data_IF_211051733594
#
_entry.id   IF_211051733594
#
_cell.length_a   1.000
_cell.length_b   1.000
_cell.length_c   1.000
_cell.angle_alpha   90.00
_cell.angle_beta   90.00
_cell.angle_gamma   90.00
#
_symmetry.space_group_name_H-M   'P 1'
#
loop_
_entity.id
_entity.type
_entity.pdbx_description
1 polymer ?
#
# COMPACT_ATOMS: atom_id res chain seq x y z
N UNK A 1 0.82 32.11 6.75
CA UNK A 1 0.75 31.65 5.52
C UNK A 1 2.15 31.53 5.21
N UNK A 2 2.96 32.54 4.75
CA UNK A 2 4.53 32.16 4.54
C UNK A 2 5.12 31.29 5.83
N UNK A 3 5.01 31.88 6.87
CA UNK A 3 5.73 30.68 8.01
C UNK A 3 5.50 29.04 7.90
N UNK A 4 4.09 28.92 7.47
CA UNK A 4 3.56 27.40 7.62
C UNK A 4 4.19 26.84 5.93
N UNK A 5 4.33 27.80 5.18
CA UNK A 5 4.93 27.15 3.87
C UNK A 5 6.35 27.18 4.37
N UNK A 6 6.99 28.10 4.87
CA UNK A 6 8.54 27.51 4.97
C UNK A 6 8.96 26.54 5.99
N UNK A 7 7.99 26.26 7.37
CA UNK A 7 8.45 25.20 8.20
C UNK A 7 8.09 23.78 7.18
N UNK A 8 6.98 23.80 6.63
CA UNK A 8 6.99 22.57 5.58
C UNK A 8 7.84 22.14 4.48
N UNK A 9 8.38 23.33 3.84
CA UNK A 9 9.45 23.52 2.93
C UNK A 9 10.45 23.15 3.47
N UNK A 10 11.19 23.70 5.04
CA UNK A 10 11.99 23.13 6.26
C UNK A 10 11.96 21.87 6.82
N UNK A 11 10.56 21.61 6.77
CA UNK A 11 10.48 19.88 7.21
C UNK A 11 10.98 19.06 6.06
N UNK A 12 10.37 19.07 4.93
CA UNK A 12 10.53 18.40 3.82
C UNK A 12 12.25 18.49 3.62
N UNK A 13 13.08 19.96 3.70
CA UNK A 13 14.47 19.74 3.80
C UNK A 13 15.05 19.10 4.74
N UNK A 14 14.56 18.54 5.87
CA UNK A 14 15.25 17.99 7.15
C UNK A 14 14.99 16.57 6.81
N UNK A 15 14.17 16.13 5.98
CA UNK A 15 13.48 14.92 5.68
C UNK A 15 14.91 14.40 4.38
N UNK A 16 15.26 15.75 3.68
CA UNK A 16 16.40 15.59 2.91
C UNK A 16 17.59 15.19 2.90
N UNK A 17 17.93 16.14 4.61
CA UNK A 17 19.01 15.81 4.76
C UNK A 17 19.43 14.52 5.90
N UNK A 18 18.49 13.64 5.92
CA UNK A 18 19.06 12.93 5.98
C UNK A 18 18.49 11.11 5.59
N UNK A 19 18.28 11.51 4.55
CA UNK A 19 18.00 10.58 3.30
C UNK A 19 18.48 11.16 2.09
N UNK A 20 19.59 11.15 2.00
CA UNK A 20 20.42 11.36 0.87
C UNK A 20 19.80 10.89 -0.12
N UNK A 21 19.61 11.13 -2.01
CA UNK A 21 19.13 10.26 -3.50
C UNK A 21 18.22 9.92 -3.68
N UNK A 22 17.40 10.81 -4.59
CA UNK A 22 16.81 10.35 -5.91
C UNK A 22 15.67 9.60 -5.18
N UNK A 23 14.50 9.33 -6.11
CA UNK A 23 13.76 8.98 -6.58
C UNK A 23 13.59 7.07 -5.87
N UNK A 24 13.85 6.89 -4.64
CA UNK A 24 14.04 5.44 -3.79
C UNK A 24 12.98 4.18 -4.54
N UNK A 25 13.48 3.37 -5.30
CA UNK A 25 12.91 2.32 -6.09
C UNK A 25 12.46 1.79 -4.66
N UNK A 26 11.01 1.68 -4.82
CA UNK A 26 10.06 0.86 -3.75
C UNK A 26 10.56 -0.68 -3.19
N UNK A 27 11.24 -1.27 -4.39
CA UNK A 27 11.51 -2.19 -3.72
C UNK A 27 12.69 -2.03 -2.49
N UNK A 28 13.57 -0.96 -2.91
CA UNK A 28 14.85 -0.88 -1.27
C UNK A 28 13.97 -0.58 -0.56
N UNK A 29 12.69 0.08 -0.54
CA UNK A 29 12.05 0.28 1.07
C UNK A 29 11.30 -1.38 1.91
N UNK A 30 11.39 -1.84 0.69
CA UNK A 30 10.66 -3.30 1.65
C UNK A 30 12.19 -3.66 2.02
N UNK A 31 13.37 -3.85 1.36
CA UNK A 31 14.65 -4.30 1.52
C UNK A 31 14.57 -4.13 2.98
N UNK A 32 14.84 -2.14 2.87
CA UNK A 32 15.11 -2.06 4.07
C UNK A 32 14.59 -2.14 5.28
N UNK A 33 13.23 -2.94 5.23
CA UNK A 33 12.52 -2.66 6.62
C UNK A 33 11.59 -1.20 6.91
N UNK A 34 11.60 -0.43 6.01
CA UNK A 34 10.84 0.60 6.07
C UNK A 34 9.71 1.19 5.47
N UNK A 35 9.17 0.06 4.72
CA UNK A 35 7.96 -0.13 3.93
C UNK A 35 6.46 0.68 5.05
N UNK A 36 5.88 1.06 3.71
CA UNK A 36 4.30 1.62 5.04
C UNK A 36 3.47 1.48 3.14
N UNK A 37 2.39 1.26 3.64
CA UNK A 37 1.24 0.76 3.03
C UNK A 37 0.03 2.21 3.40
N UNK A 38 -0.27 2.12 2.51
CA UNK A 38 -1.86 3.21 2.54
C UNK A 38 -2.94 1.55 2.47
N UNK A 39 -3.96 1.70 3.29
CA UNK A 39 -5.08 0.81 2.77
C UNK A 39 -6.51 2.01 2.73
N UNK A 40 -6.76 2.30 1.75
CA UNK A 40 -7.72 2.36 1.42
C UNK A 40 -9.20 1.98 1.53
N UNK A 41 -9.08 0.49 1.40
CA UNK A 41 -9.84 -0.28 2.16
C UNK A 41 -10.48 -1.21 0.80
N UNK A 42 -10.51 -2.54 1.03
CA UNK A 42 -11.01 -3.49 0.01
C UNK A 42 -12.57 -3.21 -0.53
N UNK A 43 -13.39 -2.59 0.72
CA UNK A 43 -14.85 -2.75 -0.33
C UNK A 43 -14.93 -0.92 0.14
N UNK A 44 -14.31 -0.25 0.18
CA UNK A 44 -14.30 1.42 0.33
C UNK A 44 -14.36 1.52 -1.33
N UNK A 45 -15.54 2.39 -1.73
CA UNK A 45 -15.69 2.99 -3.02
C UNK A 45 -16.46 4.38 -3.48
N UNK A 46 -15.68 5.07 -2.44
CA UNK A 46 -15.96 6.53 -1.92
C UNK A 46 -15.06 7.17 -2.50
N UNK A 47 -14.88 7.51 -4.15
CA UNK A 47 -14.24 7.51 -5.14
C UNK A 47 -13.65 9.42 -4.44
N UNK A 48 -14.22 10.54 -4.21
CA UNK A 48 -13.89 11.59 -3.43
C UNK A 48 -12.73 11.49 -2.44
N UNK A 49 -13.35 10.73 -1.21
CA UNK A 49 -12.28 10.22 -0.54
C UNK A 49 -10.91 9.72 -0.37
N UNK A 50 -10.94 8.30 -1.35
CA UNK A 50 -9.85 7.92 -2.04
C UNK A 50 -8.76 8.16 -2.75
N UNK A 51 -9.12 9.23 -3.77
CA UNK A 51 -8.51 10.29 -4.32
C UNK A 51 -7.19 11.15 -3.43
N UNK A 52 -8.79 11.77 -2.54
CA UNK A 52 -8.14 12.55 -1.72
C UNK A 52 -7.06 12.32 -0.89
N UNK A 53 -6.98 11.13 -0.02
CA UNK A 53 -6.25 10.53 0.70
C UNK A 53 -5.22 9.91 0.11
N UNK A 54 -5.38 9.35 -1.26
CA UNK A 54 -3.83 8.68 -2.19
C UNK A 54 -3.13 10.18 -2.27
N UNK A 55 -3.51 11.73 -2.69
CA UNK A 55 -3.48 12.84 -2.58
C UNK A 55 -1.97 13.11 -1.70
N UNK A 56 -2.78 12.99 -0.40
CA UNK A 56 -1.75 13.46 1.22
C UNK A 56 -0.92 12.63 1.41
N UNK A 57 -1.15 11.17 1.24
CA UNK A 57 -0.39 10.20 1.57
C UNK A 57 0.98 10.13 0.21
N UNK A 58 0.57 10.55 -0.77
CA UNK A 58 1.41 10.67 -2.12
C UNK A 58 2.62 11.73 -1.45
N UNK A 59 2.24 12.61 -1.30
CA UNK A 59 3.11 13.92 -1.06
C UNK A 59 3.84 13.23 0.07
N UNK A 60 3.18 12.48 1.16
CA UNK A 60 3.69 12.00 2.33
C UNK A 60 4.88 10.92 2.37
N UNK A 61 4.61 10.60 0.80
CA UNK A 61 5.93 9.32 0.46
C UNK A 61 5.87 8.10 1.00
N UNK A 62 3.99 7.89 0.89
CA UNK A 62 3.70 6.38 1.36
C UNK A 62 4.51 5.67 -0.02
N UNK A 63 5.04 4.17 0.46
CA UNK A 63 5.74 3.40 -0.25
C UNK A 63 4.33 2.23 -1.20
N UNK A 64 3.24 2.22 -0.78
CA UNK A 64 2.00 1.41 -1.60
C UNK A 64 0.53 2.38 -1.40
N UNK A 65 -0.51 2.20 -2.14
CA UNK A 65 -1.60 2.92 -1.38
C UNK A 65 -2.30 1.51 -2.63
N UNK A 66 -3.15 0.60 -1.41
CA UNK A 66 -3.81 -0.28 -1.48
C UNK A 66 -5.67 -0.09 -1.34
N UNK A 67 -5.98 -0.39 -2.25
CA UNK A 67 -7.72 0.16 -2.80
C UNK A 67 -8.73 -1.19 -3.29
N UNK A 68 -9.77 -0.88 -3.15
CA UNK A 68 -10.73 -2.14 -4.10
C UNK A 68 -9.88 -2.32 -5.16
N UNK A 69 -10.56 -3.65 -5.63
CA UNK A 69 -10.68 -4.19 -7.16
C UNK A 69 -11.55 -3.61 -7.99
N UNK A 70 -11.40 -2.57 -8.21
CA UNK A 70 -12.47 -1.79 -9.19
C UNK A 70 -11.82 -0.50 -10.21
N UNK A 71 -12.20 -0.46 -11.43
CA UNK A 71 -11.07 0.34 -12.08
C UNK A 71 -11.27 2.03 -12.18
N UNK A 72 -12.53 2.27 -11.74
CA UNK A 72 -12.99 3.41 -10.89
C UNK A 72 -12.59 3.93 -9.51
N UNK A 73 -12.04 2.90 -8.64
CA UNK A 73 -11.29 3.11 -7.47
C UNK A 73 -9.53 3.51 -8.02
N UNK A 74 -9.32 2.42 -8.92
CA UNK A 74 -7.84 2.40 -9.31
C UNK A 74 -7.73 4.01 -10.06
N UNK A 75 -8.38 4.34 -10.96
CA UNK A 75 -8.68 5.80 -11.43
C UNK A 75 -8.24 6.38 -10.48
N UNK A 76 -8.94 6.53 -9.68
CA UNK A 76 -8.91 7.66 -8.00
C UNK A 76 -7.72 7.67 -7.32
N UNK A 77 -7.19 6.89 -7.25
CA UNK A 77 -5.84 6.93 -6.70
C UNK A 77 -4.76 7.00 -8.08
N UNK A 78 -4.67 6.77 -9.14
CA UNK A 78 -3.79 7.32 -9.96
C UNK A 78 -4.07 8.68 -10.34
N UNK A 79 -5.40 9.38 -10.08
CA UNK A 79 -5.49 10.74 -9.92
C UNK A 79 -5.31 11.62 -9.02
N UNK A 80 -4.91 10.56 -7.88
CA UNK A 80 -4.52 11.32 -6.50
C UNK A 80 -2.80 11.13 -6.43
N UNK A 81 -2.35 10.51 -6.77
CA UNK A 81 -1.05 10.56 -7.04
C UNK A 81 -0.59 11.71 -7.74
N UNK A 82 -1.04 11.75 -9.21
CA UNK A 82 -0.30 12.51 -9.97
C UNK A 82 -0.93 13.92 -9.74
N UNK A 83 -1.90 14.23 -8.84
CA UNK A 83 -2.46 15.22 -8.50
C UNK A 83 -1.12 15.67 -7.76
N UNK A 84 -0.75 15.03 -7.05
CA UNK A 84 0.59 15.21 -5.44
C UNK A 84 2.17 15.42 -6.29
N UNK A 85 2.32 15.03 -7.53
CA UNK A 85 3.50 15.05 -8.59
C UNK A 85 3.09 16.56 -8.84
N UNK A 86 2.23 17.03 -9.62
CA UNK A 86 1.75 17.93 -9.79
C UNK A 86 1.71 19.13 -9.15
N UNK A 87 1.00 18.69 -7.98
CA UNK A 87 1.13 19.86 -6.83
C UNK A 87 2.34 20.21 -6.09
N UNK A 88 3.33 18.93 -6.01
CA UNK A 88 4.88 19.39 -5.45
C UNK A 88 5.59 19.81 -6.82
N UNK A 89 5.33 19.76 -7.86
CA UNK A 89 5.96 20.63 -8.87
C UNK A 89 5.71 22.06 -9.09
N UNK A 90 4.42 22.15 -9.22
CA UNK A 90 3.88 23.55 -9.26
C UNK A 90 4.96 24.65 -7.82
N UNK A 91 4.94 24.02 -7.09
CA UNK A 91 5.73 24.45 -5.74
C UNK A 91 7.17 24.46 -6.03
N UNK A 92 7.28 23.79 -6.65
CA UNK A 92 9.31 23.11 -6.79
C UNK A 92 9.80 22.88 -5.38
N UNK A 93 9.12 21.70 -4.98
CA UNK A 93 9.26 20.59 -4.16
C UNK A 93 9.85 19.53 -4.97
N UNK A 94 10.47 18.67 -3.82
CA UNK A 94 11.10 17.34 -4.42
C UNK A 94 10.11 17.07 -5.07
N UNK A 95 10.17 16.15 -5.60
CA UNK A 95 8.65 15.14 -6.40
C UNK A 95 8.58 13.91 -5.79
N UNK A 96 7.86 13.62 -5.26
CA UNK A 96 7.58 12.07 -4.27
C UNK A 96 7.86 11.16 -5.28
N UNK A 97 8.37 10.38 -4.96
CA UNK A 97 8.36 8.72 -5.52
C UNK A 97 6.93 8.48 -5.96
N UNK A 98 6.55 8.17 -6.78
CA UNK A 98 4.92 7.05 -7.26
C UNK A 98 4.74 5.87 -6.62
N UNK A 99 3.74 5.51 -5.41
CA UNK A 99 3.80 4.40 -4.60
C UNK A 99 2.93 3.51 -5.58
N UNK A 100 3.61 2.45 -5.53
CA UNK A 100 2.78 1.31 -6.37
C UNK A 100 1.14 1.09 -5.72
N UNK A 101 0.58 0.89 -6.54
CA UNK A 101 -0.33 0.83 -6.57
C UNK A 101 -1.12 -0.83 -6.51
N UNK A 102 -1.62 -1.08 -5.50
CA UNK A 102 -2.23 -2.42 -5.56
C UNK A 102 -3.49 -2.66 -4.70
N UNK A 103 -4.35 -3.48 -5.11
CA UNK A 103 -5.89 -4.00 -5.37
C UNK A 103 -5.91 -5.22 -4.67
N UNK A 104 -7.17 -5.15 -3.55
CA UNK A 104 -7.10 -6.07 -2.86
C UNK A 104 -8.69 -6.79 -3.34
N UNK A 105 -7.99 -7.89 -3.35
CA UNK A 105 -9.26 -9.38 -3.69
C UNK A 105 -9.35 -10.07 -2.86
N UNK A 106 -10.55 -11.58 -2.53
CA UNK A 106 -10.83 -12.45 -1.81
C UNK A 106 -10.93 -14.00 -2.47
N UNK A 107 -10.55 -15.22 -1.76
CA UNK A 107 -10.37 -16.08 -2.35
C UNK A 107 -12.43 -16.64 -1.81
N UNK A 108 -12.90 -16.10 -0.74
CA UNK A 108 -13.93 -16.60 -0.18
C UNK A 108 -14.23 -15.39 1.45
N UNK A 109 -15.17 -15.56 1.28
CA UNK A 109 -16.30 -14.61 2.46
C UNK A 109 -15.08 -14.16 3.30
N UNK A 110 -15.07 -12.62 3.51
CA UNK A 110 -13.98 -12.06 4.04
C UNK A 110 -14.74 -10.55 4.76
N UNK A 111 -14.58 -10.63 5.99
CA UNK A 111 -14.68 -9.23 6.67
C UNK A 111 -14.36 -7.95 6.13
N UNK A 112 -13.42 -7.56 5.34
CA UNK A 112 -13.08 -6.99 4.24
C UNK A 112 -13.96 -6.70 2.97
N UNK A 113 -14.50 -7.35 2.53
CA UNK A 113 -15.14 -7.29 1.37
C UNK A 113 -16.60 -7.66 2.01
N UNK A 114 -17.47 -6.76 2.92
CA UNK A 114 -19.06 -6.71 3.56
C UNK A 114 -19.03 -5.21 3.77
N UNK A 115 -20.57 -5.21 3.34
CA UNK A 115 -21.14 -4.04 3.33
C UNK A 115 -22.03 -4.29 4.27
N UNK A 116 -22.57 -2.91 5.27
CA UNK A 116 -23.69 -3.12 6.15
C UNK A 116 -25.08 -2.47 5.43
N UNK A 117 -26.22 -2.95 5.48
CA UNK A 117 -27.45 -2.70 4.67
C UNK A 117 -28.27 -2.62 5.86
N UNK A 118 -29.50 -2.29 5.60
CA UNK A 118 -30.51 -2.67 6.42
C UNK A 118 -32.06 -1.98 5.81
N UNK A 119 -33.48 -2.44 5.78
CA UNK A 119 -34.35 -1.81 5.22
C UNK A 119 -34.64 -0.41 5.87
N UNK A 120 -34.65 0.63 6.04
CA UNK A 120 -34.67 2.11 6.19
C UNK A 120 -36.20 2.06 6.80
N UNK A 121 -37.59 1.45 5.84
CA UNK A 121 -38.74 1.72 6.78
C UNK A 121 -38.84 0.77 7.70
N UNK A 122 -38.30 -0.09 7.91
CA UNK A 122 -38.16 -0.96 9.67
C UNK A 122 -37.59 -0.20 10.83
N UNK A 123 -37.19 1.29 10.48
CA UNK A 123 -36.43 1.93 11.07
C UNK A 123 -37.15 2.87 12.29
N UNK A 124 -37.36 2.68 13.43
CA UNK A 124 -38.84 3.83 13.79
C UNK A 124 -37.89 5.04 13.73
N UNK A 125 -38.75 6.46 13.50
CA UNK A 125 -38.56 7.41 13.83
C UNK A 125 -38.19 8.11 14.41
N UNK A 126 -38.52 7.25 15.96
CA UNK A 126 -37.77 8.08 16.75
C UNK A 126 -36.51 7.27 17.68
N UNK A 127 -35.94 6.42 16.65
CA UNK A 127 -34.97 5.76 16.80
C UNK A 127 -33.89 6.56 17.51
N UNK A 128 -32.89 6.63 18.34
CA UNK A 128 -31.98 7.68 18.52
C UNK A 128 -30.53 7.65 17.91
N UNK A 129 -30.84 6.54 17.18
CA UNK A 129 -29.55 6.06 15.73
C UNK A 129 -27.60 6.17 16.28
N UNK A 130 -28.03 5.23 17.32
CA UNK A 130 -26.72 5.06 17.72
C UNK A 130 -25.51 4.27 16.52
N UNK A 131 -25.89 3.99 15.60
CA UNK A 131 -25.06 3.11 14.29
C UNK A 131 -24.80 4.61 13.10
N UNK A 132 -25.45 5.54 13.55
CA UNK A 132 -25.12 6.59 12.76
C UNK A 132 -23.87 7.63 13.40
N UNK A 133 -24.26 7.94 14.61
CA UNK A 133 -22.71 8.14 15.54
C UNK A 133 -21.95 7.30 15.51
N UNK A 134 -21.54 6.35 15.77
CA UNK A 134 -20.80 5.01 15.17
C UNK A 134 -20.03 5.04 14.16
N UNK A 135 -20.51 5.35 13.05
CA UNK A 135 -20.53 5.33 11.58
C UNK A 135 -18.83 5.82 11.40
N UNK A 136 -17.64 5.70 11.21
CA UNK A 136 -16.57 6.84 10.94
C UNK A 136 -16.74 7.55 9.88
N UNK A 137 -17.15 7.07 9.18
CA UNK A 137 -17.18 7.21 7.39
C UNK A 137 -18.71 8.32 6.97
N UNK A 138 -19.60 8.22 8.26
CA UNK A 138 -20.64 8.87 7.77
C UNK A 138 -21.68 8.23 6.29
N UNK A 139 -21.39 7.01 6.60
CA UNK A 139 -22.44 6.15 5.45
C UNK A 139 -23.54 5.99 6.16
N UNK A 140 -24.26 6.00 7.32
CA UNK A 140 -25.64 5.78 7.77
C UNK A 140 -26.35 7.13 7.61
N UNK A 141 -27.62 6.98 7.12
CA UNK A 141 -28.96 7.77 7.34
C UNK A 141 -30.21 7.34 7.46
N UNK A 142 -31.05 8.44 7.62
CA UNK A 142 -32.63 7.90 7.28
C UNK A 142 -32.91 7.27 6.38
N UNK A 143 -32.16 7.29 5.28
CA UNK A 143 -32.25 6.80 3.85
C UNK A 143 -31.59 5.47 3.83
N UNK A 144 -31.33 4.88 4.72
CA UNK A 144 -30.11 3.37 4.87
C UNK A 144 -28.45 3.80 4.55
N UNK A 145 -28.07 2.72 4.45
CA UNK A 145 -27.16 2.88 3.84
C UNK A 145 -25.74 3.28 2.61
N UNK A 146 -25.77 4.43 2.76
CA UNK A 146 -24.48 4.82 1.32
C UNK A 146 -23.33 3.55 1.62
N UNK A 147 -23.62 2.83 0.29
CA UNK A 147 -22.84 1.45 0.26
C UNK A 147 -21.17 1.90 -0.32
N UNK A 148 -21.47 3.40 -1.43
CA UNK A 148 -20.04 3.16 -1.37
C UNK A 148 -19.44 3.77 -0.18
N UNK A 149 -19.20 4.48 0.22
CA UNK A 149 -18.93 5.27 1.73
C UNK A 149 -18.57 3.58 2.37
N UNK A 150 -19.57 2.63 2.92
CA UNK A 150 -19.51 2.19 3.61
C UNK A 150 -18.15 0.67 3.27
N UNK A 151 -17.22 0.89 4.04
CA UNK A 151 -15.89 0.15 4.18
C UNK A 151 -16.20 -1.09 4.81
N UNK A 152 -17.38 -1.38 5.09
CA UNK A 152 -17.65 -2.76 6.25
C UNK A 152 -17.01 -3.16 7.54
N UNK A 153 -16.59 -1.85 8.36
CA UNK A 153 -16.43 -1.47 9.38
C UNK A 153 -17.13 -3.04 10.71
N UNK A 154 -18.59 -3.04 10.42
CA UNK A 154 -19.26 -3.29 11.39
C UNK A 154 -19.61 -2.67 12.45
N UNK A 155 -19.18 -1.90 13.15
CA UNK A 155 -19.08 -1.22 14.79
C UNK A 155 -21.24 -0.62 14.11
N UNK A 156 -21.58 -0.92 12.70
CA UNK A 156 -23.28 -1.10 13.40
C UNK A 156 -23.97 -1.72 13.87
N UNK A 157 -23.53 -2.75 13.51
CA UNK A 157 -23.98 -4.21 13.96
C UNK A 157 -24.81 -3.95 15.44
N UNK A 158 -23.07 -4.34 16.02
CA UNK A 158 -24.13 -4.23 17.47
C UNK A 158 -24.61 -2.72 18.29
N UNK A 159 -24.50 -2.04 17.09
CA UNK A 159 -24.81 -0.51 17.81
C UNK A 159 -26.28 -0.51 17.86
N UNK A 160 -27.07 -1.02 16.97
CA UNK A 160 -28.44 -1.08 16.41
C UNK A 160 -29.02 -1.51 17.44
N UNK A 161 -29.76 -0.94 18.00
CA UNK A 161 -30.42 -1.25 19.78
C UNK A 161 -31.81 -2.40 18.74
N UNK A 162 -32.09 -2.71 17.81
CA UNK A 162 -33.23 -3.00 17.18
C UNK A 162 -32.82 -4.01 16.37
N UNK A 163 -31.16 -3.95 16.41
CA UNK A 163 -30.66 -5.58 14.93
C UNK A 163 -31.02 -5.71 13.63
N UNK A 164 -31.70 -3.93 13.58
CA UNK A 164 -32.15 -4.35 11.65
C UNK A 164 -30.85 -4.31 11.09
N UNK A 165 -29.43 -4.24 11.11
CA UNK A 165 -28.29 -4.00 10.22
C UNK A 165 -27.35 -5.23 10.11
N UNK A 166 -27.67 -5.61 9.04
CA UNK A 166 -26.90 -7.24 8.69
C UNK A 166 -25.83 -6.55 7.48
N UNK A 167 -25.06 -7.60 7.26
CA UNK A 167 -23.77 -7.50 6.62
C UNK A 167 -23.93 -8.35 5.57
N UNK A 168 -23.97 -8.19 4.23
CA UNK A 168 -23.71 -8.58 3.31
C UNK A 168 -22.20 -8.95 2.98
N UNK A 169 -21.66 -9.97 2.82
CA UNK A 169 -20.25 -10.51 1.98
C UNK A 169 -20.25 -10.68 0.62
N UNK A 170 -19.12 -10.28 -0.08
CA UNK A 170 -19.31 -10.67 -1.16
C UNK A 170 -17.49 -10.87 -1.79
N UNK A 171 -17.11 -11.55 -3.03
CA UNK A 171 -16.10 -12.08 -3.38
C UNK A 171 -15.68 -11.47 -4.53
N UNK A 172 -14.59 -10.86 -4.37
CA UNK A 172 -14.06 -9.78 -5.49
C UNK A 172 -13.01 -10.61 -5.76
N UNK A 173 -13.38 -10.77 -7.60
CA UNK A 173 -12.11 -11.45 -8.02
C UNK A 173 -11.32 -10.90 -9.19
N UNK A 174 -10.28 -10.81 -9.46
CA UNK A 174 -9.81 -9.78 -10.80
C UNK A 174 -10.82 -10.02 -11.99
N UNK A 175 -11.34 -11.23 -12.51
CA UNK A 175 -12.18 -10.92 -13.27
C UNK A 175 -13.60 -9.75 -13.05
N UNK A 176 -14.22 -9.84 -11.92
CA UNK A 176 -14.79 -8.84 -11.61
C UNK A 176 -14.76 -7.53 -11.62
N UNK A 177 -13.36 -7.22 -11.84
CA UNK A 177 -12.40 -5.77 -11.06
C UNK A 177 -13.01 -5.14 -12.91
N UNK A 178 -13.79 -5.67 -14.09
CA UNK A 178 -14.11 -5.31 -15.25
C UNK A 178 -15.77 -5.33 -15.50
N UNK A 179 -16.54 -5.52 -14.49
CA UNK A 179 -18.08 -5.80 -15.05
C UNK A 179 -18.77 -4.56 -14.84
N UNK A 180 -18.09 -3.13 -13.60
CA UNK A 180 -18.98 -1.74 -14.00
C UNK A 180 -18.51 -1.14 -14.72
N UNK A 181 -19.58 -1.30 -15.78
CA UNK A 181 -19.52 -0.34 -17.13
C UNK A 181 -18.92 1.34 -16.93
N UNK A 182 -17.86 1.38 -17.04
CA UNK A 182 -17.61 2.91 -17.50
C UNK A 182 -18.26 3.68 -18.39
N UNK A 183 -18.94 4.24 -18.45
CA UNK A 183 -19.68 5.30 -19.00
C UNK A 183 -18.67 5.70 -20.57
N UNK A 184 -18.80 5.02 -21.67
CA UNK A 184 -18.32 4.63 -22.88
C UNK A 184 -17.30 5.85 -23.65
N UNK A 185 -16.49 5.81 -23.41
CA UNK A 185 -15.20 6.48 -24.24
C UNK A 185 -14.77 5.40 -25.58
N UNK A 186 -15.11 6.75 -26.67
CA UNK A 186 -14.62 6.00 -27.91
C UNK A 186 -13.83 5.14 -28.24
N UNK A 187 -14.06 4.12 -29.17
CA UNK A 187 -12.63 2.94 -29.26
C UNK A 187 -11.69 3.51 -30.23
N UNK A 188 -10.52 2.98 -29.80
CA UNK A 188 -8.70 2.86 -30.35
C UNK A 188 -8.94 1.60 -30.74
N UNK A 189 -8.25 1.56 -32.55
CA UNK A 189 -8.53 0.28 -32.91
C UNK A 189 -7.27 -0.13 -32.82
N UNK A 190 -7.62 -1.70 -32.48
CA UNK A 190 -6.53 -2.87 -31.37
C UNK A 190 -6.25 -4.02 -32.66
N UNK A 191 -4.96 -3.74 -32.95
CA UNK A 191 -4.86 -4.64 -34.25
C UNK A 191 -3.39 -5.00 -33.34
N UNK A 192 -3.46 -5.95 -32.35
CA UNK A 192 -2.21 -6.66 -31.54
C UNK A 192 -2.74 -8.00 -30.24
N UNK A 193 -2.68 -9.33 -30.45
CA UNK A 193 -2.86 -10.15 -29.66
C UNK A 193 -2.70 -9.67 -28.16
N UNK A 194 -3.08 -9.63 -27.75
CA UNK A 194 -2.74 -8.62 -26.41
C UNK A 194 -4.20 -8.66 -25.37
N UNK A 195 -4.99 -8.90 -26.14
CA UNK A 195 -6.66 -9.35 -25.50
C UNK A 195 -7.10 -10.59 -24.06
N UNK A 196 -6.29 -10.33 -23.37
CA UNK A 196 -6.63 -11.20 -21.95
C UNK A 196 -6.46 -10.23 -20.43
N UNK A 197 -5.61 -9.42 -20.71
CA UNK A 197 -5.44 -8.53 -19.14
C UNK A 197 -6.58 -7.81 -19.03
N UNK A 198 -7.48 -7.73 -18.45
CA UNK A 198 -8.56 -6.78 -17.53
C UNK A 198 -8.19 -5.64 -17.67
N UNK A 199 -8.76 -4.67 -18.58
CA UNK A 199 -8.57 -3.04 -18.30
C UNK A 199 -7.86 -2.57 -17.05
N UNK A 200 -7.93 -3.52 -15.80
CA UNK A 200 -7.29 -2.84 -14.43
C UNK A 200 -6.10 -3.06 -14.27
N UNK A 201 -5.47 -4.47 -15.03
CA UNK A 201 -4.17 -4.72 -14.83
C UNK A 201 -2.58 -3.93 -15.67
N UNK A 202 -3.52 -3.08 -16.49
CA UNK A 202 -2.56 -2.10 -17.21
C UNK A 202 -1.97 -1.13 -15.93
N UNK A 203 -2.64 -0.89 -14.85
CA UNK A 203 -2.18 0.30 -13.66
C UNK A 203 -1.61 -0.08 -12.45
N UNK A 204 -1.88 -1.46 -12.60
CA UNK A 204 -1.91 -2.70 -10.75
C UNK A 204 -0.43 -2.80 -10.91
N UNK A 205 0.38 -2.30 -9.98
CA UNK A 205 1.74 -2.81 -9.63
C UNK A 205 1.59 -4.14 -8.81
N UNK A 206 0.89 -4.20 -7.27
CA UNK A 206 0.78 -5.64 -7.01
C UNK A 206 -0.64 -5.99 -6.41
N UNK A 207 -0.71 -6.96 -5.80
CA UNK A 207 -2.29 -7.61 -5.27
C UNK A 207 -2.42 -8.12 -4.14
N UNK A 208 -3.12 -7.52 -3.27
CA UNK A 208 -3.04 -8.53 -1.83
C UNK A 208 -4.35 -9.50 -1.72
N UNK A 209 -4.30 -11.15 -1.88
CA UNK A 209 -5.19 -11.65 -1.82
C UNK A 209 -5.11 -11.82 0.01
N UNK A 210 -6.92 -11.66 0.29
CA UNK A 210 -7.44 -11.90 1.28
C UNK A 210 -7.73 -13.24 1.61
N UNK A 211 -7.55 -14.17 2.26
CA UNK A 211 -7.87 -15.56 3.10
C UNK A 211 -8.26 -15.51 4.09
N UNK A 212 -9.40 -16.51 4.30
CA UNK A 212 -9.25 -16.93 5.99
C UNK A 212 -8.70 -17.97 6.43
N UNK A 213 -7.67 -18.75 4.86
CA UNK A 213 -7.51 -19.80 5.23
C UNK A 213 -8.55 -20.95 5.99
N UNK A 214 -9.93 -21.16 5.46
CA UNK A 214 -10.97 -22.39 5.72
C UNK A 214 -11.29 -22.74 4.74
N UNK A 215 -10.46 -22.72 3.76
CA UNK A 215 -10.91 -23.55 2.08
C UNK A 215 -9.82 -23.05 1.02
N UNK A 216 -8.80 -24.44 1.37
CA UNK A 216 -7.64 -24.14 0.49
C UNK A 216 -7.91 -24.63 -0.72
N UNK A 217 -9.01 -24.90 -1.04
CA UNK A 217 -9.19 -25.26 -3.07
C UNK A 217 -9.93 -23.73 -3.78
N UNK A 218 -10.49 -22.79 -2.56
CA UNK A 218 -11.04 -21.50 -3.23
C UNK A 218 -9.77 -20.44 -3.35
N UNK A 219 -8.58 -21.07 -2.16
CA UNK A 219 -7.27 -20.03 -2.42
C UNK A 219 -6.84 -20.65 -4.04
N UNK A 220 -6.93 -21.86 -4.08
CA UNK A 220 -5.79 -22.96 -5.26
C UNK A 220 -6.77 -22.49 -6.46
N UNK A 221 -8.13 -22.37 -6.55
CA UNK A 221 -9.07 -21.90 -8.13
C UNK A 221 -8.70 -20.17 -7.92
N UNK A 222 -8.88 -19.10 -7.10
CA UNK A 222 -8.22 -18.26 -7.23
C UNK A 222 -6.92 -18.11 -7.91
N UNK A 223 -5.57 -18.80 -7.80
CA UNK A 223 -4.36 -18.54 -8.15
C UNK A 223 -4.02 -19.47 -9.20
N UNK A 224 -4.49 -20.32 -9.63
CA UNK A 224 -4.25 -20.93 -10.31
C UNK A 224 -5.33 -21.18 -11.31
N UNK A 225 -6.70 -20.84 -11.49
CA UNK A 225 -7.43 -20.87 -12.08
C UNK A 225 -8.52 -22.05 -11.86
N UNK A 226 -9.85 -22.49 -12.26
CA UNK A 226 -10.36 -23.49 -12.32
C UNK A 226 -10.05 -25.10 -13.31
N UNK A 227 -9.50 -26.38 -13.17
CA UNK A 227 -9.42 -26.94 -13.98
C UNK A 227 -9.84 -26.60 -15.21
N UNK A 228 -9.00 -26.81 -16.10
CA UNK A 228 -9.19 -26.36 -17.76
C UNK A 228 -9.19 -24.84 -18.12
N UNK A 229 -9.87 -23.97 -17.02
CA UNK A 229 -10.15 -22.34 -17.66
C UNK A 229 -8.93 -21.59 -17.72
N UNK A 230 -8.11 -20.98 -18.53
CA UNK A 230 -6.90 -19.84 -18.01
C UNK A 230 -7.39 -19.04 -17.94
N UNK A 231 -6.81 -18.44 -16.77
CA UNK A 231 -7.51 -17.21 -15.99
C UNK A 231 -7.36 -17.21 -14.55
N UNK A 232 -6.45 -17.66 -13.80
CA UNK A 232 -5.81 -17.25 -12.59
C UNK A 232 -5.06 -16.98 -12.83
N UNK A 233 -4.53 -15.84 -11.09
CA UNK A 233 -3.53 -14.40 -11.46
C UNK A 233 -2.25 -15.50 -11.73
N UNK A 234 -1.93 -16.44 -11.50
CA UNK A 234 -0.43 -17.48 -11.93
C UNK A 234 -0.26 -17.04 -13.54
N UNK A 235 -0.84 -16.62 -14.08
CA UNK A 235 -0.87 -16.63 -15.77
C UNK A 235 -0.40 -15.30 -15.83
N UNK A 236 -0.52 -14.57 -14.97
CA UNK A 236 -0.26 -13.00 -14.83
C UNK A 236 0.75 -12.29 -14.05
N UNK A 237 0.66 -13.03 -13.07
CA UNK A 237 1.88 -13.39 -11.80
C UNK A 237 3.11 -12.18 -12.08
N UNK A 238 3.94 -12.52 -13.67
CA UNK A 238 4.65 -12.64 -14.08
C UNK A 238 4.98 -10.13 -14.48
N UNK A 239 3.40 -9.61 -14.24
CA UNK A 239 3.30 -8.72 -14.44
C UNK A 239 3.38 -7.55 -13.34
N UNK A 240 3.35 -8.82 -11.94
CA UNK A 240 3.10 -7.66 -10.64
C UNK A 240 4.19 -7.45 -10.25
N UNK A 241 4.92 -6.69 -9.25
CA UNK A 241 5.85 -6.73 -8.65
C UNK A 241 6.02 -6.68 -7.35
N UNK A 242 4.72 -7.36 -6.63
CA UNK A 242 4.46 -8.27 -5.67
C UNK A 242 3.33 -8.64 -5.03
N UNK A 243 3.27 -9.64 -4.89
CA UNK A 243 1.99 -10.70 -4.24
C UNK A 243 1.60 -10.73 -3.01
N UNK A 244 1.02 -9.89 -1.90
CA UNK A 244 0.66 -9.93 -0.41
C UNK A 244 -0.22 -10.84 -0.23
N UNK A 245 -0.35 -12.07 0.98
CA UNK A 245 -1.21 -12.72 1.01
C UNK A 245 -1.77 -12.08 2.56
N UNK A 246 -3.04 -11.97 2.77
CA UNK A 246 -3.35 -11.37 4.25
C UNK A 246 -4.11 -12.55 4.79
N UNK A 247 -4.20 -13.14 5.96
CA UNK A 247 -4.65 -14.18 6.75
C UNK A 247 -4.70 -13.63 8.22
N UNK A 248 -5.47 -14.01 8.93
CA UNK A 248 -5.96 -13.62 10.29
C UNK A 248 -5.36 -15.09 10.86
N UNK A 249 -4.75 -15.08 12.28
CA UNK A 249 -4.28 -15.72 12.91
C UNK A 249 -4.68 -17.23 12.89
N UNK A 250 -4.04 -18.44 12.13
CA UNK A 250 -4.77 -19.36 11.99
C UNK A 250 -4.49 -20.53 13.15
N UNK A 251 -4.05 -20.25 14.28
CA UNK A 251 -3.78 -21.28 15.61
C UNK A 251 -2.66 -22.26 15.57
N UNK A 252 -2.96 -23.74 15.82
CA UNK A 252 -2.09 -24.33 15.44
C UNK A 252 -1.44 -24.65 14.28
N UNK A 253 -2.43 -24.49 13.19
CA UNK A 253 -2.16 -24.92 12.05
C UNK A 253 -1.44 -23.70 11.09
N UNK A 254 -0.97 -23.02 11.82
CA UNK A 254 -0.49 -21.58 10.84
C UNK A 254 0.69 -21.97 9.94
N UNK A 255 1.56 -22.89 10.18
CA UNK A 255 3.04 -23.30 10.04
C UNK A 255 2.72 -23.96 8.47
N UNK A 256 1.50 -25.11 8.63
CA UNK A 256 0.98 -25.89 7.39
C UNK A 256 0.13 -24.99 6.89
N UNK A 257 -0.77 -23.79 7.01
CA UNK A 257 -1.33 -22.77 6.14
C UNK A 257 -0.11 -22.19 5.64
N UNK A 258 0.49 -21.98 5.84
CA UNK A 258 1.99 -21.05 5.38
C UNK A 258 2.48 -21.87 3.93
N UNK A 259 2.72 -23.57 4.69
CA UNK A 259 3.75 -23.65 3.72
C UNK A 259 2.64 -24.33 2.52
N UNK A 260 1.35 -24.10 2.46
CA UNK A 260 0.58 -24.85 1.69
C UNK A 260 0.42 -23.33 0.93
N UNK A 261 0.37 -21.91 1.50
CA UNK A 261 0.17 -20.41 0.59
C UNK A 261 1.69 -21.02 -0.45
N UNK A 262 2.51 -21.17 0.33
CA UNK A 262 4.10 -20.67 -0.29
C UNK A 262 3.89 -21.42 -1.25
N UNK A 263 3.65 -23.25 -1.17
CA UNK A 263 3.41 -24.13 -2.39
C UNK A 263 3.09 -23.71 -3.41
N UNK A 264 1.89 -23.26 -3.39
CA UNK A 264 0.74 -23.27 -4.15
C UNK A 264 0.74 -21.36 -4.99
N UNK A 265 1.17 -20.65 -4.42
CA UNK A 265 2.26 -19.47 -5.18
C UNK A 265 3.56 -20.01 -6.02
N UNK A 266 3.92 -20.32 -5.50
CA UNK A 266 5.51 -20.85 -6.23
C UNK A 266 6.44 -20.14 -6.68
N UNK A 267 6.64 -18.69 -6.09
CA UNK A 267 6.84 -17.33 -6.06
C UNK A 267 8.62 -17.33 -5.19
N UNK A 268 9.35 -16.77 -5.81
CA UNK A 268 10.78 -16.94 -4.97
C UNK A 268 10.66 -16.05 -4.15
N UNK A 269 9.72 -14.64 -4.34
CA UNK A 269 9.46 -13.64 -2.69
C UNK A 269 8.27 -13.07 -3.03
N UNK A 270 7.28 -13.62 -1.90
CA UNK A 270 6.09 -12.88 -1.56
C UNK A 270 6.09 -12.10 -0.19
N UNK A 271 4.86 -11.15 -0.06
CA UNK A 271 4.93 -11.03 1.46
C UNK A 271 3.60 -11.58 2.27
N UNK A 272 3.76 -11.75 2.88
CA UNK A 272 2.70 -11.82 4.16
C UNK A 272 2.39 -11.35 4.69
N UNK A 273 1.01 -10.48 4.57
CA UNK A 273 0.50 -9.86 5.29
C UNK A 273 -0.37 -10.01 6.82
N UNK A 274 0.22 -9.65 7.95
CA UNK A 274 -0.34 -10.11 9.12
C UNK A 274 -1.61 -9.27 9.83
N UNK A 275 -3.03 -10.18 9.70
CA UNK A 275 -4.12 -9.24 10.00
C UNK A 275 -4.36 -9.24 11.24
N UNK A 276 -3.82 -9.29 12.66
CA UNK A 276 -3.63 -9.61 13.67
C UNK A 276 -5.01 -9.05 14.28
N UNK A 277 -5.83 -7.75 13.99
CA UNK A 277 -6.73 -7.66 14.47
C UNK A 277 -8.01 -7.29 12.95
N UNK A 278 -8.55 -8.00 12.15
CA UNK A 278 -9.24 -7.79 11.05
C UNK A 278 -10.45 -7.00 11.22
N UNK A 279 -10.31 -6.06 10.37
CA UNK A 279 -11.98 -4.69 10.12
C UNK A 279 -12.34 -3.84 11.88
N UNK A 280 -11.49 -4.31 12.89
CA UNK A 280 -11.68 -3.73 13.96
C UNK A 280 -12.14 -2.22 14.53
N UNK A 281 -11.74 -1.41 13.20
CA UNK A 281 -12.14 0.03 13.49
C UNK A 281 -11.47 0.86 14.56
N UNK A 282 -10.95 0.49 15.45
CA UNK A 282 -10.39 0.64 16.81
C UNK A 282 -8.78 1.15 16.73
N UNK A 283 -8.86 2.05 16.84
CA UNK A 283 -7.37 2.68 16.63
C UNK A 283 -6.60 3.03 17.84
N UNK A 284 -6.96 2.71 19.30
CA UNK A 284 -6.08 3.03 20.25
C UNK A 284 -4.76 2.03 20.24
N UNK A 285 -4.09 2.61 21.15
CA UNK A 285 -2.25 1.74 21.39
C UNK A 285 -2.56 0.55 21.12
N UNK A 286 -3.54 -0.12 22.01
CA UNK A 286 -3.39 -2.01 22.39
C UNK A 286 -3.89 -2.79 20.94
N UNK A 287 -4.22 -1.91 20.06
CA UNK A 287 -5.07 -2.64 18.82
C UNK A 287 -3.75 -2.77 18.18
N UNK A 288 -2.66 -2.24 17.88
CA UNK A 288 -1.21 -2.86 17.53
C UNK A 288 -0.57 -3.93 17.96
N UNK A 289 -0.78 -4.47 19.20
CA UNK A 289 -0.31 -5.80 19.93
C UNK A 289 -0.79 -7.05 19.22
N UNK A 290 -1.82 -6.79 18.77
CA UNK A 290 -2.52 -8.18 18.34
C UNK A 290 -1.42 -8.50 16.63
N UNK A 291 -1.26 -7.47 15.73
CA UNK A 291 -0.49 -7.50 14.80
C UNK A 291 0.58 -8.49 15.34
N UNK A 292 1.57 -7.32 16.52
CA UNK A 292 2.73 -7.65 16.71
C UNK A 292 2.91 -8.83 17.08
N UNK A 293 1.93 -9.37 17.95
CA UNK A 293 2.33 -10.95 18.31
C UNK A 293 1.86 -11.91 17.22
N UNK A 294 0.79 -11.74 16.00
CA UNK A 294 0.68 -12.51 15.06
C UNK A 294 2.31 -12.88 13.97
N UNK A 295 2.40 -11.42 14.09
CA UNK A 295 4.05 -11.38 12.93
C UNK A 295 4.98 -12.18 13.78
N UNK A 296 5.26 -12.19 15.07
CA UNK A 296 6.53 -13.02 15.41
C UNK A 296 6.03 -14.16 15.29
N UNK A 297 4.67 -14.97 15.29
CA UNK A 297 4.08 -16.47 15.46
C UNK A 297 4.53 -16.44 14.07
N UNK A 298 4.26 -15.78 12.67
CA UNK A 298 4.53 -15.77 11.91
C UNK A 298 6.17 -15.66 11.24
N UNK A 299 6.92 -14.89 11.68
CA UNK A 299 8.58 -14.80 11.54
C UNK A 299 9.31 -16.53 12.03
N UNK A 300 8.51 -16.79 13.01
CA UNK A 300 8.99 -18.14 13.72
C UNK A 300 8.49 -19.57 13.08
N UNK A 301 7.75 -19.79 12.17
CA UNK A 301 6.78 -20.54 11.09
C UNK A 301 8.06 -20.06 9.84
N UNK A 302 8.34 -19.25 9.66
CA UNK A 302 9.03 -18.71 8.31
C UNK A 302 10.53 -19.78 8.53
N UNK A 303 11.44 -19.23 9.84
CA UNK A 303 11.67 -19.48 10.12
C UNK A 303 12.29 -21.22 10.18
N UNK A 304 11.28 -22.05 10.83
CA UNK A 304 10.95 -23.18 10.83
C UNK A 304 10.94 -23.55 9.55
N UNK A 305 10.05 -23.12 8.38
CA UNK A 305 9.66 -23.70 6.93
C UNK A 305 10.91 -23.40 5.83
N UNK A 306 12.01 -22.55 6.42
CA UNK A 306 13.00 -21.17 5.97
C UNK A 306 12.17 -20.70 4.58
N UNK A 307 11.40 -20.22 4.83
CA UNK A 307 10.58 -19.55 3.67
C UNK A 307 11.07 -18.00 3.21
N UNK A 308 10.97 -18.12 2.00
CA UNK A 308 11.60 -16.77 1.70
C UNK A 308 10.86 -15.58 1.42
N UNK A 309 10.66 -14.57 1.01
CA UNK A 309 10.03 -13.10 1.39
C UNK A 309 10.03 -12.22 2.92
N UNK A 310 9.18 -11.80 3.07
CA UNK A 310 8.90 -10.76 4.20
C UNK A 310 7.77 -11.03 4.75
N UNK A 311 7.40 -10.03 6.03
CA UNK A 311 6.17 -9.96 7.03
C UNK A 311 5.90 -8.43 6.78
N UNK A 312 4.57 -8.37 6.63
CA UNK A 312 3.80 -6.98 6.58
C UNK A 312 2.96 -6.76 8.22
N UNK A 313 3.01 -5.78 8.85
CA UNK A 313 2.11 -5.43 9.67
C UNK A 313 0.87 -5.00 9.32
N UNK A 314 -0.34 -5.33 9.86
CA UNK A 314 -1.66 -4.82 9.36
C UNK A 314 -2.39 -5.36 10.55
N UNK A 315 -3.94 -4.85 10.47
CA UNK A 315 -4.91 -5.02 11.11
C UNK A 315 -5.23 -4.72 12.99
N UNK A 316 -5.30 -3.06 12.97
CA UNK A 316 -5.49 -2.75 14.32
C UNK A 316 -3.48 -1.80 14.24
N UNK A 317 -2.59 -1.79 13.38
CA UNK A 317 -2.08 -0.70 12.87
C UNK A 317 -1.90 0.75 13.45
N UNK A 318 -1.26 1.45 14.13
CA UNK A 318 -1.61 2.80 13.87
C UNK A 318 0.02 3.42 14.80
N UNK A 319 -0.03 4.39 14.92
CA UNK A 319 1.02 5.65 15.35
C UNK A 319 1.90 4.97 16.25
N UNK A 320 1.28 3.96 16.91
CA UNK A 320 2.44 2.98 18.36
C UNK A 320 2.89 1.93 17.39
N UNK A 321 2.80 1.78 16.31
CA UNK A 321 2.94 0.90 15.72
C UNK A 321 4.79 0.69 15.30
N UNK A 322 5.50 1.75 15.30
CA UNK A 322 7.13 1.74 15.23
C UNK A 322 7.37 1.43 16.81
N UNK A 323 7.11 2.18 17.83
CA UNK A 323 7.65 1.74 19.19
C UNK A 323 7.55 0.48 19.20
N UNK A 324 5.92 0.17 19.06
CA UNK A 324 5.81 -1.71 19.05
C UNK A 324 7.11 -2.50 18.40
N UNK A 325 7.32 -2.12 17.50
CA UNK A 325 8.36 -3.05 16.11
C UNK A 325 9.55 -3.17 16.71
N UNK A 326 10.40 -1.26 17.09
CA UNK A 326 11.70 -1.25 18.10
C UNK A 326 11.73 -1.70 19.16
N UNK A 327 10.56 -2.00 20.09
CA UNK A 327 10.89 -2.54 21.70
C UNK A 327 10.71 -3.91 21.75
N UNK A 328 10.02 -4.40 20.48
CA UNK A 328 10.08 -6.20 19.61
C UNK A 328 11.57 -6.49 18.91
N UNK A 329 12.25 -5.59 18.58
CA UNK A 329 13.50 -5.96 18.06
C UNK A 329 12.97 -6.71 16.18
N UNK A 330 12.05 -5.95 16.01
CA UNK A 330 11.08 -6.67 14.85
C UNK A 330 11.54 -5.76 13.28
N UNK A 331 11.82 -4.92 13.39
CA UNK A 331 12.23 -4.18 12.67
C UNK A 331 13.47 -5.18 11.80
N UNK A 332 14.21 -4.75 10.26
CA UNK A 332 15.06 -5.58 9.69
C UNK A 332 16.50 -5.19 9.99
N UNK A 333 17.15 -5.90 10.73
CA UNK A 333 18.69 -5.59 11.01
C UNK A 333 19.34 -5.80 9.88
N UNK A 334 20.37 -5.03 9.51
CA UNK A 334 21.11 -4.88 8.36
C UNK A 334 22.40 -6.34 9.20
N UNK A 335 22.42 -7.81 8.48
CA UNK A 335 23.10 -8.90 8.67
C UNK A 335 24.46 -8.28 7.56
N UNK A 336 25.22 -7.70 8.19
CA UNK A 336 26.71 -7.42 7.14
C UNK A 336 26.49 -6.51 6.40
N UNK A 337 27.26 -5.28 7.30
CA UNK A 337 27.90 -4.23 6.39
C UNK A 337 29.35 -4.50 5.85
N UNK A 338 29.43 -4.18 5.02
CA UNK A 338 31.29 -4.18 4.26
C UNK A 338 31.95 -4.07 5.29
N UNK A 339 32.91 -4.94 5.65
CA UNK A 339 34.09 -4.85 6.43
C UNK A 339 34.31 -3.59 6.40
N UNK A 340 34.80 -3.11 7.66
CA UNK A 340 34.78 -1.61 7.53
C UNK A 340 36.79 -1.48 6.77
N UNK A 341 36.37 -0.82 6.03
CA UNK A 341 37.35 -0.39 5.26
C UNK A 341 38.41 0.31 5.93
N UNK A 342 38.97 0.07 7.16
CA UNK A 342 40.19 0.63 7.79
C UNK A 342 41.00 1.30 6.79
N UNK A 343 40.65 2.64 7.09
CA UNK A 343 41.40 3.91 6.04
C UNK A 343 43.04 3.39 6.46
N UNK A 344 43.68 3.16 5.46
CA UNK A 344 45.02 3.13 5.43
C UNK A 344 45.49 4.31 5.13
N UNK A 345 46.67 4.56 6.23
CA UNK A 345 47.17 6.14 6.33
C UNK A 345 48.30 6.48 5.51
N UNK A 346 47.94 7.05 4.66
CA UNK A 346 48.56 7.70 3.66
C UNK A 346 48.24 8.92 2.99
N UNK A 347 48.14 10.13 3.14
CA UNK A 347 48.92 11.06 2.16
C UNK A 347 48.22 12.56 2.92
N UNK A 348 49.73 12.99 2.84
CA UNK A 348 49.86 14.48 3.18
C UNK A 348 49.46 15.62 2.50
N UNK A 349 49.56 16.70 2.83
CA UNK A 349 48.71 17.80 1.81
C UNK A 349 49.63 18.82 1.52
N UNK A 350 50.01 18.98 -0.32
CA UNK A 350 50.18 19.78 -0.95
C UNK A 350 49.91 20.22 -1.98
N UNK A 351 49.42 21.74 -1.54
CA UNK A 351 48.62 22.06 -2.75
C UNK A 351 50.33 23.64 -2.50
N UNK A 352 50.19 24.55 -4.08
CA UNK A 352 49.54 24.97 -5.14
C UNK A 352 50.87 25.27 -6.53
N UNK A 353 50.55 25.19 -7.22
CA UNK A 353 50.32 26.14 -8.68
C UNK A 353 49.81 25.11 -9.80
N UNK A 354 49.06 26.70 -10.25
CA UNK A 354 48.56 26.47 -12.10
C UNK A 354 49.92 27.10 -12.89
N UNK A 355 49.75 27.35 -14.07
CA UNK A 355 48.43 26.98 -15.10
C UNK A 355 49.15 26.08 -16.39
N UNK A 356 48.43 25.15 -16.69
CA UNK A 356 48.63 25.11 -18.14
C UNK A 356 47.13 24.91 -19.25
N UNK A 357 46.81 25.70 -20.23
CA UNK A 357 45.75 25.14 -21.09
C UNK A 357 46.29 24.17 -22.06
N UNK A 358 45.58 23.11 -22.34
CA UNK A 358 45.37 22.38 -23.31
C UNK A 358 44.47 22.00 -23.86
N UNK A 359 43.68 22.40 -25.12
CA UNK A 359 42.59 22.01 -25.63
C UNK A 359 42.41 20.42 -25.85
N UNK A 360 41.09 19.90 -25.93
CA UNK A 360 41.18 18.76 -26.48
C UNK A 360 39.89 18.74 -27.63
N UNK A 361 40.05 17.74 -28.52
CA UNK A 361 39.76 17.86 -29.81
C UNK A 361 38.29 16.50 -29.16
N UNK A 362 36.90 16.86 -29.64
CA UNK A 362 36.01 16.56 -29.82
C UNK A 362 36.22 14.83 -30.59
N UNK A 363 35.29 14.02 -29.93
CA UNK A 363 34.99 12.64 -30.47
C UNK A 363 34.20 12.86 -32.01
N UNK A 364 34.72 11.78 -32.52
CA UNK A 364 33.96 11.58 -34.34
C UNK A 364 32.19 10.80 -34.09
N UNK A 365 31.31 10.65 -34.64
CA UNK A 365 30.05 10.50 -34.63
C UNK A 365 30.42 8.55 -34.49
N UNK A 366 28.92 7.84 -33.95
CA UNK A 366 29.41 6.46 -34.59
C UNK A 366 28.58 6.13 -35.77
N UNK A 367 29.57 5.88 -36.63
CA UNK A 367 29.22 4.88 -37.75
C UNK A 367 28.49 3.72 -37.73
N UNK A 368 27.35 3.07 -37.04
CA UNK A 368 27.27 1.85 -37.59
C UNK A 368 25.64 1.45 -36.80
N UNK A 369 24.39 0.70 -37.48
CA UNK A 369 23.24 0.57 -36.90
C UNK A 369 23.72 -0.72 -35.58
N UNK A 370 22.75 -0.74 -34.69
CA UNK A 370 22.62 -1.32 -33.48
C UNK A 370 22.35 -3.12 -34.43
N UNK A 371 23.75 -3.70 -34.02
CA UNK A 371 23.19 -5.49 -33.93
C UNK A 371 22.57 -5.93 -33.05
N UNK A 372 21.73 -6.64 -33.79
CA UNK A 372 20.32 -7.20 -32.52
C UNK A 372 21.33 -8.21 -31.94
N UNK A 373 20.71 -8.10 -30.23
CA UNK A 373 21.20 -8.93 -29.34
C UNK A 373 20.78 -10.63 -29.59
N UNK A 374 21.45 -11.49 -29.55
CA UNK A 374 21.40 -13.00 -29.33
C UNK A 374 20.37 -13.24 -28.59
N UNK A 375 19.00 -14.46 -28.67
CA UNK A 375 17.68 -14.72 -27.63
C UNK A 375 18.18 -15.03 -26.24
N UNK A 376 19.37 -15.28 -26.18
CA UNK A 376 20.15 -15.60 -24.89
C UNK A 376 19.91 -14.59 -23.59
N UNK A 377 19.66 -13.17 -24.09
CA UNK A 377 19.12 -11.94 -22.99
C UNK A 377 17.84 -12.03 -22.74
N UNK A 378 17.32 -12.82 -22.93
CA UNK A 378 15.62 -12.85 -22.91
C UNK A 378 15.13 -13.67 -21.58
N UNK A 379 16.10 -13.64 -20.93
CA UNK A 379 16.11 -14.21 -19.47
C UNK A 379 16.25 -13.19 -18.33
N UNK A 380 15.82 -11.71 -18.71
CA UNK A 380 16.52 -10.83 -17.49
C UNK A 380 14.84 -9.99 -17.33
N UNK A 381 13.64 -10.76 -17.65
CA UNK A 381 12.39 -10.79 -16.99
C UNK A 381 12.54 -11.06 -15.54
N UNK A 382 13.02 -10.41 -14.47
CA UNK A 382 12.40 -10.76 -13.22
C UNK A 382 11.51 -9.38 -12.94
N UNK A 383 9.81 -10.03 -12.80
CA UNK A 383 9.15 -9.15 -12.68
C UNK A 383 9.03 -9.09 -10.86
N UNK A 384 9.18 -10.26 -10.31
CA UNK A 384 9.24 -10.33 -8.80
C UNK A 384 10.13 -9.96 -7.89
N UNK A 385 10.60 -8.86 -7.89
CA UNK A 385 12.06 -7.55 -6.58
C UNK A 385 12.55 -9.38 -5.78
N UNK A 386 13.92 -9.58 -5.78
CA UNK A 386 14.26 -10.29 -4.96
C UNK A 386 14.61 -10.11 -3.48
N UNK A 387 13.68 -10.04 -2.43
CA UNK A 387 14.31 -9.86 -1.16
C UNK A 387 15.88 -10.45 -0.85
N UNK A 388 16.46 -9.41 -0.43
CA UNK A 388 17.96 -9.90 0.00
C UNK A 388 18.01 -11.03 1.04
N UNK A 389 18.30 -11.80 1.20
CA UNK A 389 18.93 -13.13 2.19
C UNK A 389 19.36 -12.67 3.43
N UNK A 390 18.85 -11.96 4.21
CA UNK A 390 18.99 -11.42 5.93
C UNK A 390 17.63 -11.86 6.80
N UNK A 391 18.34 -11.88 8.02
CA UNK A 391 17.37 -12.27 8.67
C UNK A 391 15.92 -11.70 8.52
N UNK A 392 15.05 -13.27 8.88
CA UNK A 392 13.47 -12.96 8.52
C UNK A 392 13.50 -11.69 9.85
N UNK A 393 12.53 -10.59 8.97
CA UNK A 393 12.05 -9.48 9.55
C UNK A 393 10.89 -9.02 9.16
N UNK A 394 9.92 -8.08 9.55
CA UNK A 394 8.94 -6.95 9.37
C UNK A 394 9.69 -6.05 8.67
N UNK A 395 9.27 -6.63 7.01
CA UNK A 395 9.41 -5.44 6.54
C UNK A 395 8.61 -4.33 6.36
N UNK A 396 7.71 -3.81 6.89
CA UNK A 396 6.59 -2.71 7.08
C UNK A 396 5.49 -2.98 7.50
N UNK A 397 4.65 -1.70 7.36
CA UNK A 397 3.23 -2.01 8.16
C UNK A 397 2.47 -1.42 7.32
N UNK A 398 0.66 -1.50 7.35
CA UNK A 398 -0.21 -1.34 6.85
C UNK A 398 -0.62 -0.52 7.37
N UNK A 399 -1.54 0.80 6.83
CA UNK A 399 -2.69 1.95 8.07
C UNK A 399 -3.75 1.89 6.60
N UNK A 400 -4.88 1.51 7.36
CA UNK A 400 -6.14 1.73 7.23
C UNK A 400 -6.98 2.66 7.88
N UNK A 401 -7.11 2.52 8.97
CA UNK A 401 -8.26 3.11 10.00
C UNK A 401 -7.58 3.99 10.75
N UNK A 402 -6.62 4.31 11.12
CA UNK A 402 -5.39 5.17 12.22
C UNK A 402 -5.62 6.52 10.61
N UNK A 403 -4.79 5.89 9.30
CA UNK A 403 -4.66 6.64 8.42
C UNK A 403 -6.00 7.77 7.71
N UNK A 404 -6.87 6.62 7.89
CA UNK A 404 -8.36 7.65 7.40
C UNK A 404 -8.72 8.95 8.82
N UNK A 405 -8.31 8.14 9.86
CA UNK A 405 -8.92 8.99 11.30
C UNK A 405 -7.66 10.17 11.40
N UNK A 406 -6.83 10.40 11.17
CA UNK A 406 -5.92 11.25 10.80
C UNK A 406 -5.89 12.32 10.43
N UNK A 407 -6.34 11.82 8.77
CA UNK A 407 -6.76 13.42 8.05
C UNK A 407 -9.03 13.39 8.09
N UNK A 408 -9.30 13.08 9.09
CA UNK A 408 -10.51 12.81 9.24
C UNK A 408 -11.35 14.47 9.29
N UNK A 409 -10.89 15.31 9.50
CA UNK A 409 -11.72 17.17 9.66
C UNK A 409 -11.22 17.52 8.19
N UNK A 410 -10.09 17.18 7.31
CA UNK A 410 -9.81 17.97 5.98
C UNK A 410 -10.41 17.06 5.49
N UNK A 411 -11.31 15.53 5.25
CA UNK A 411 -11.77 15.31 4.64
C UNK A 411 -13.32 15.47 4.47
N UNK A 412 -13.58 15.86 5.55
CA UNK A 412 -15.07 16.51 5.73
C UNK A 412 -15.42 17.87 5.66
N UNK A 413 -13.64 18.35 5.71
CA UNK A 413 -13.82 19.55 4.95
C UNK A 413 -14.36 20.24 3.51
N UNK A 414 -13.29 19.01 2.92
CA UNK A 414 -13.47 19.57 1.88
C UNK A 414 -14.54 19.14 1.17
N UNK A 415 -15.38 18.20 2.06
CA UNK A 415 -16.85 17.47 1.51
C UNK A 415 -17.65 18.58 1.36
N UNK A 416 -17.50 19.34 2.52
CA UNK A 416 -18.67 20.00 2.93
C UNK A 416 -18.66 21.72 2.43
N UNK A 417 -17.12 21.80 1.27
CA UNK A 417 -17.16 23.03 0.79
C UNK A 417 -18.10 22.99 -0.78
N UNK A 418 -18.02 21.50 -1.03
CA UNK A 418 -18.67 21.26 -2.37
C UNK A 418 -17.69 21.24 -3.41
N UNK A 419 -18.16 21.15 -4.96
CA UNK A 419 -17.58 20.87 -5.68
C UNK A 419 -16.60 22.17 -6.46
N UNK A 420 -15.36 21.78 -6.27
CA UNK A 420 -14.53 20.54 -6.98
C UNK A 420 -14.14 19.83 -5.50
N UNK A 421 -14.88 18.66 -5.03
CA UNK A 421 -13.86 17.56 -4.02
C UNK A 421 -12.91 17.41 -4.00
N UNK A 422 -11.63 18.59 -3.94
CA UNK A 422 -10.35 18.32 -4.08
C UNK A 422 -9.56 19.32 -3.48
N UNK A 423 -8.97 18.03 -2.86
CA UNK A 423 -8.20 19.34 -1.35
C UNK A 423 -7.10 20.04 -2.04
N UNK A 424 -6.29 19.46 -3.26
CA UNK A 424 -5.39 20.61 -3.61
C UNK A 424 -5.66 22.07 -4.39
N UNK A 425 -7.33 22.30 -3.93
CA UNK A 425 -7.30 23.45 -5.12
C UNK A 425 -8.03 24.35 -3.43
N UNK A 426 -8.21 23.37 -2.36
CA UNK A 426 -7.58 24.25 -1.33
C UNK A 426 -6.59 24.09 -0.35
N UNK A 427 -5.93 25.62 -0.52
CA UNK A 427 -4.20 25.44 -0.03
C UNK A 427 -4.11 25.28 1.75
N UNK A 428 -5.39 25.59 2.29
CA UNK A 428 -5.20 25.31 4.14
C UNK A 428 -5.86 24.01 4.13
N UNK A 429 -6.63 23.16 3.73
CA UNK A 429 -6.35 21.80 3.30
C UNK A 429 -5.63 20.70 3.25
N UNK A 430 -5.09 21.49 2.08
CA UNK A 430 -4.14 20.48 1.32
C UNK A 430 -2.92 20.44 2.29
N UNK A 431 -2.44 21.59 2.95
CA UNK A 431 -1.10 21.98 3.63
C UNK A 431 -1.69 21.01 4.98
N UNK A 432 -2.39 21.24 5.40
CA UNK A 432 -3.05 20.39 6.57
C UNK A 432 -2.99 19.36 6.52
N UNK A 433 -3.63 18.43 5.69
CA UNK A 433 -3.66 17.23 5.69
C UNK A 433 -2.57 16.31 5.30
N UNK A 434 -1.33 17.04 4.32
CA UNK A 434 0.12 16.64 4.02
C UNK A 434 0.43 16.78 5.04
N UNK A 435 0.56 17.68 6.17
CA UNK A 435 1.70 18.02 6.60
C UNK A 435 1.49 17.23 7.98
N UNK A 436 0.50 16.47 8.35
CA UNK A 436 -0.19 15.43 8.96
C UNK A 436 -0.04 14.02 8.86
N UNK A 437 -0.43 13.82 7.61
CA UNK A 437 0.30 12.38 6.98
C UNK A 437 2.20 12.45 7.03
N UNK A 438 2.63 13.33 6.07
CA UNK A 438 3.80 13.40 6.18
C UNK A 438 4.48 13.62 7.78
N UNK A 439 3.93 14.12 8.97
CA UNK A 439 4.57 13.67 9.90
C UNK A 439 4.43 12.39 10.85
N UNK A 440 3.56 11.72 9.99
CA UNK A 440 3.50 9.97 10.73
C UNK A 440 3.76 9.03 9.87
N UNK A 441 4.21 9.57 8.59
CA UNK A 441 4.97 8.60 7.69
C UNK A 441 6.45 9.15 8.08
N UNK A 442 7.14 10.31 8.52
CA UNK A 442 8.76 10.09 8.47
C UNK A 442 8.61 9.51 10.08
N UNK A 443 7.65 9.61 11.24
CA UNK A 443 7.90 9.11 12.08
C UNK A 443 8.31 7.52 12.20
N UNK A 444 7.51 6.57 11.81
CA UNK A 444 7.83 5.50 10.73
C UNK A 444 9.10 5.07 10.74
N UNK A 445 9.40 5.61 9.44
CA UNK A 445 10.30 5.74 8.50
C UNK A 445 11.69 5.71 9.31
N UNK A 446 11.94 6.71 10.03
CA UNK A 446 12.74 7.66 11.02
C UNK A 446 13.29 6.53 12.21
N UNK A 447 12.15 6.03 13.03
CA UNK A 447 11.97 4.61 13.81
C UNK A 447 12.42 3.67 13.36
N UNK A 448 12.35 3.01 11.93
CA UNK A 448 12.81 2.27 11.22
C UNK A 448 14.42 2.17 10.91
N UNK A 449 14.64 3.92 10.44
CA UNK A 449 16.15 3.36 9.93
C UNK A 449 17.01 3.30 11.51
N UNK A 450 16.33 4.27 12.59
CA UNK A 450 17.55 4.31 14.00
C UNK A 450 17.58 2.68 14.48
N UNK A 451 16.67 1.88 14.04
CA UNK A 451 17.01 0.65 14.75
C UNK A 451 17.87 -0.36 13.56
N UNK A 452 17.67 0.02 12.10
CA UNK A 452 18.73 -0.34 11.10
C UNK A 452 20.11 -0.22 11.28
N UNK A 453 20.23 1.51 12.18
CA UNK A 453 22.06 1.74 12.20
C UNK A 453 22.63 1.07 13.76
N UNK A 454 21.55 0.51 14.73
CA UNK A 454 21.53 -0.24 15.61
C UNK A 454 22.39 -1.31 15.21
#
# INVERSE_FOLDING_TARGET
>A
MKLLCIIFALLLALVDSFSGCYPVDMSVRLEEGSWIKLICGASNEDIPQIRNIAFAYTLAGVDCIDCAADPSIVSAVDEGIRAAQEYSSARSWLQPARPWIMVSINDDADPHFRKAAFDPSLCPADCPRPCEATCPVLAISQSGVDEKKCYGCGRCLSSCPLQLIHANNYVRTPQHAGTHRLPERQPVPSSSPRSQLPDLLIRVDAIEIHTSGSTRDSFRELWQGRNGESGGIEGWASSLKLVSVSFPDQGETLLDFMLFVSHTLNLPDNVEMTDGRPMSGDVGHGTARASIALAQRVLQCRREARLRGGVQLAGGTNDYTATLLARNELFKSQAGGPAKFLPSPSFIPFAPSLPYLLTFPSPPPPSSPPVPLPPSLLALITPIHQLSAGKEAVVGAAFGGYARKLLRDELLAVNALGPPLKLEEHEELAASASSKALAFVTDFKATALAHVQR
#
